data_IF_230249349640
#
_entry.id   IF_230249349640
#
_cell.length_a   1.000
_cell.length_b   1.000
_cell.length_c   1.000
_cell.angle_alpha   90.00
_cell.angle_beta   90.00
_cell.angle_gamma   90.00
#
_symmetry.space_group_name_H-M   'P 1'
#
loop_
_entity.id
_entity.type
_entity.pdbx_description
1 polymer ?
#
# COMPACT_ATOMS: atom_id res chain seq x y z
N UNK A 1 -3.64 4.18 -14.85
CA UNK A 1 -3.05 3.39 -15.55
C UNK A 1 -3.43 2.20 -14.74
N UNK A 2 -3.03 1.27 -15.10
CA UNK A 2 -3.45 -0.12 -14.30
C UNK A 2 -2.46 -0.84 -14.12
N UNK A 3 -2.75 -1.97 -13.21
CA UNK A 3 -1.86 -2.95 -12.96
C UNK A 3 -2.34 -4.30 -13.85
N UNK A 4 -1.64 -4.76 -14.73
CA UNK A 4 -1.40 -5.69 -15.84
C UNK A 4 -1.09 -7.45 -14.99
N UNK A 5 -0.38 -7.26 -14.20
CA UNK A 5 0.35 -8.37 -14.20
C UNK A 5 1.11 -8.11 -12.44
N UNK A 6 1.03 -9.36 -11.90
CA UNK A 6 1.64 -9.25 -10.73
C UNK A 6 2.75 -10.18 -10.43
N UNK A 7 3.96 -10.20 -9.75
CA UNK A 7 4.59 -11.18 -9.92
C UNK A 7 5.31 -11.83 -8.32
N UNK A 8 5.29 -12.78 -7.49
CA UNK A 8 5.45 -12.67 -6.75
C UNK A 8 6.72 -14.11 -6.49
N UNK A 9 6.99 -13.60 -5.45
CA UNK A 9 8.49 -14.67 -4.82
C UNK A 9 7.86 -16.22 -4.48
N UNK A 10 6.91 -15.36 -3.49
CA UNK A 10 5.93 -16.74 -2.59
C UNK A 10 4.77 -16.62 -3.63
N UNK A 11 4.19 -17.92 -3.36
CA UNK A 11 2.91 -18.66 -3.35
C UNK A 11 2.13 -17.87 -3.03
N UNK A 12 1.84 -17.29 -2.25
CA UNK A 12 1.02 -16.46 -1.52
C UNK A 12 1.09 -15.06 -1.84
N UNK A 13 0.19 -14.53 -2.65
CA UNK A 13 0.09 -12.80 -3.34
C UNK A 13 -0.65 -11.92 -1.87
N UNK A 14 -1.21 -12.34 -0.71
CA UNK A 14 -1.72 -12.07 0.36
C UNK A 14 -0.99 -10.69 0.97
N UNK A 15 0.46 -10.83 0.92
CA UNK A 15 1.47 -9.61 1.80
C UNK A 15 1.75 -8.54 0.46
N UNK A 16 1.66 -9.15 -0.52
CA UNK A 16 2.01 -8.23 -1.57
C UNK A 16 0.93 -7.31 -1.77
N UNK A 17 -0.68 -7.67 -1.76
CA UNK A 17 -1.98 -6.79 -1.82
C UNK A 17 -1.74 -6.20 -0.67
N UNK A 18 -1.49 -6.49 0.48
CA UNK A 18 -1.43 -6.07 1.99
C UNK A 18 -0.64 -4.54 1.89
N UNK A 19 0.62 -5.02 1.61
CA UNK A 19 1.52 -3.21 0.68
C UNK A 19 0.62 -2.80 -0.13
N UNK A 20 0.47 -3.12 -1.02
CA UNK A 20 -0.31 -2.38 -2.44
C UNK A 20 -1.62 -1.72 -1.54
N UNK A 21 -2.24 -1.40 -0.46
CA UNK A 21 -2.95 -1.18 -0.06
C UNK A 21 -2.41 -0.42 1.29
N UNK A 22 -1.10 -0.57 1.96
CA UNK A 22 -1.04 0.02 3.14
C UNK A 22 0.07 0.75 2.84
N UNK A 23 1.11 0.45 1.98
CA UNK A 23 2.16 2.03 1.62
C UNK A 23 1.95 2.40 0.28
N UNK A 24 0.56 3.38 0.57
CA UNK A 24 0.12 3.94 -0.24
C UNK A 24 -0.44 4.99 0.09
N UNK A 25 -0.37 6.28 -0.34
CA UNK A 25 -0.54 7.35 -0.02
C UNK A 25 -2.11 8.51 -0.78
N UNK A 26 -2.72 7.43 -1.69
CA UNK A 26 -3.91 7.78 -2.34
C UNK A 26 -4.78 8.26 -0.82
N UNK A 27 -5.66 9.25 -1.12
CA UNK A 27 -6.73 10.56 -0.52
C UNK A 27 -8.27 9.80 -1.24
N UNK A 28 -8.85 9.44 -0.40
CA UNK A 28 -10.25 8.88 -0.37
C UNK A 28 -11.30 10.19 0.34
N UNK A 29 -12.06 10.73 -1.04
CA UNK A 29 -12.74 11.72 -0.14
C UNK A 29 -14.38 11.10 -0.09
N UNK A 30 -14.77 11.97 0.90
CA UNK A 30 -16.24 11.40 1.03
C UNK A 30 -17.19 10.63 -0.15
N UNK A 31 -17.24 11.42 -1.36
CA UNK A 31 -17.66 10.88 -2.23
C UNK A 31 -16.81 9.23 -3.29
N UNK A 32 -16.16 8.73 -2.22
CA UNK A 32 -15.70 7.52 -2.83
C UNK A 32 -14.43 8.19 -3.76
N UNK A 33 -14.05 9.35 -4.09
CA UNK A 33 -13.17 9.64 -5.27
C UNK A 33 -12.01 9.49 -4.84
N UNK A 34 -11.19 8.77 -5.72
CA UNK A 34 -9.72 8.76 -5.00
C UNK A 34 -8.33 9.46 -5.92
N UNK A 35 -7.86 10.03 -5.16
CA UNK A 35 -6.88 11.25 -5.59
C UNK A 35 -5.10 10.73 -5.29
N UNK A 36 -4.39 10.81 -6.13
CA UNK A 36 -3.20 10.94 -6.16
C UNK A 36 -2.19 10.60 -7.48
N UNK A 37 -1.42 10.31 -7.57
CA UNK A 37 -0.64 9.77 -8.20
C UNK A 37 -0.95 8.68 -9.03
N UNK A 38 -0.61 8.39 -10.75
CA UNK A 38 -1.72 7.41 -11.16
C UNK A 38 -1.01 6.06 -11.05
N UNK A 39 -0.02 6.02 -10.41
CA UNK A 39 0.70 4.23 -9.71
C UNK A 39 0.24 4.31 -8.25
N UNK A 40 0.23 5.41 -7.87
CA UNK A 40 -0.73 4.94 -6.11
C UNK A 40 -2.13 4.50 -6.22
N UNK A 41 -2.73 4.83 -7.36
CA UNK A 41 -4.14 4.80 -7.90
C UNK A 41 -4.24 3.81 -8.05
N UNK A 42 -3.31 2.87 -9.35
CA UNK A 42 -3.35 1.42 -9.64
C UNK A 42 -3.23 0.59 -8.98
N UNK A 43 -2.03 0.59 -7.78
CA UNK A 43 -1.62 -0.29 -7.19
C UNK A 43 -3.25 -0.63 -5.74
N UNK A 44 -3.82 0.57 -5.40
CA UNK A 44 -5.26 0.49 -4.60
C UNK A 44 -5.64 0.07 -4.86
N UNK A 45 -6.41 -0.07 -6.04
CA UNK A 45 -7.45 -0.02 -6.94
C UNK A 45 -7.49 -1.63 -7.16
N UNK A 46 -5.97 -2.24 -7.52
CA UNK A 46 -5.75 -3.31 -7.57
C UNK A 46 -5.72 -4.34 -6.40
N UNK A 47 -5.33 -3.22 -5.36
CA UNK A 47 -5.62 -4.36 -4.02
C UNK A 47 -6.98 -4.14 -3.44
N UNK A 48 -7.59 -3.28 -3.78
CA UNK A 48 -9.36 -2.98 -3.54
C UNK A 48 -10.33 -4.05 -3.97
N UNK A 49 -9.77 -4.43 -5.22
CA UNK A 49 -10.45 -5.46 -6.33
C UNK A 49 -10.13 -6.96 -5.58
N UNK A 50 -9.32 -7.48 -5.16
CA UNK A 50 -8.76 -8.15 -4.41
C UNK A 50 -8.70 -8.36 -3.13
N UNK A 51 -9.78 -7.79 -2.52
CA UNK A 51 -10.41 -7.83 -0.72
C UNK A 51 -9.07 -6.99 -0.11
N UNK A 52 -8.64 -6.16 -0.21
CA UNK A 52 -7.54 -5.79 0.34
C UNK A 52 -7.86 -4.08 0.34
N UNK A 53 -9.27 -4.02 1.09
CA UNK A 53 -9.68 -2.46 1.41
C UNK A 53 -8.51 -1.81 2.36
N UNK A 54 -7.92 -0.44 2.50
CA UNK A 54 -7.10 -0.06 2.56
C UNK A 54 -7.81 0.83 4.04
N UNK A 55 -8.83 1.12 4.27
CA UNK A 55 -9.41 1.65 5.13
C UNK A 55 -9.60 1.10 6.09
N UNK A 56 -10.39 -0.46 5.78
CA UNK A 56 -10.22 -1.36 7.00
C UNK A 56 -9.06 -1.96 7.31
N UNK A 57 -8.08 -1.97 6.41
CA UNK A 57 -6.40 -2.42 6.62
C UNK A 57 -5.62 -1.53 7.70
N UNK A 58 -5.87 -0.44 7.57
CA UNK A 58 -5.17 1.25 7.92
C UNK A 58 -5.67 0.60 9.85
N UNK A 59 -7.21 0.87 10.07
CA UNK A 59 -7.47 -0.17 11.06
C UNK A 59 -6.92 -0.72 11.55
N UNK A 60 -6.76 -2.09 11.26
CA UNK A 60 -6.17 -3.30 12.04
C UNK A 60 -4.63 -3.07 12.07
N UNK A 61 -4.28 -2.58 11.07
CA UNK A 61 -2.31 -1.92 11.12
C UNK A 61 -2.61 -0.19 10.77
N UNK A 62 -2.44 -0.25 11.68
CA UNK A 62 -2.50 1.79 11.85
C UNK A 62 -0.62 2.02 11.37
N UNK A 63 -0.74 2.77 10.24
CA UNK A 63 0.80 3.64 9.98
C UNK A 63 1.41 4.70 11.49
N UNK A 64 2.10 3.93 12.05
CA UNK A 64 3.01 4.62 13.07
C UNK A 64 4.43 5.08 12.71
N UNK A 65 5.08 4.96 11.31
CA UNK A 65 6.05 6.05 11.11
C UNK A 65 5.82 5.52 9.32
N UNK A 66 7.05 6.50 9.14
CA UNK A 66 7.56 6.48 7.83
C UNK A 66 8.72 6.79 7.36
N UNK A 67 9.38 6.17 6.29
CA UNK A 67 10.51 7.34 5.52
C UNK A 67 9.22 7.54 4.56
N UNK A 68 9.50 9.07 3.75
CA UNK A 68 8.90 9.29 2.80
C UNK A 68 9.54 8.96 1.46
N UNK A 69 9.73 8.93 0.19
CA UNK A 69 9.90 8.98 -0.61
C UNK A 69 11.42 9.43 -0.99
N UNK A 70 12.54 9.31 -1.04
CA UNK A 70 13.80 10.00 -1.26
C UNK A 70 14.42 9.40 -2.78
N UNK A 71 14.79 10.29 -3.15
CA UNK A 71 15.51 10.12 -4.96
C UNK A 71 17.05 9.74 -4.55
N UNK A 72 17.26 9.86 -3.79
CA UNK A 72 18.91 9.00 -3.18
C UNK A 72 18.72 7.71 -3.44
N UNK A 73 17.78 7.35 -2.42
CA UNK A 73 17.08 6.01 -2.10
C UNK A 73 16.10 4.77 -3.09
N UNK A 74 15.04 6.08 -3.84
CA UNK A 74 14.59 5.52 -4.98
C UNK A 74 13.64 4.79 -4.38
N UNK A 75 12.82 5.12 -2.88
CA UNK A 75 12.18 4.07 -2.22
C UNK A 75 11.35 4.97 -0.65
N UNK A 76 10.35 4.40 -0.76
CA UNK A 76 8.95 4.99 -0.04
C UNK A 76 9.08 3.70 1.20
N UNK A 77 9.09 3.81 2.65
CA UNK A 77 8.70 2.97 3.90
C UNK A 77 7.60 3.28 4.09
N UNK A 78 6.96 2.63 4.61
CA UNK A 78 5.85 2.58 6.13
C UNK A 78 6.02 1.75 6.96
N UNK A 79 6.09 1.96 8.39
CA UNK A 79 5.75 0.81 9.77
C UNK A 79 4.27 1.08 10.17
N UNK A 80 3.75 -0.29 10.59
CA UNK A 80 2.29 -0.41 10.69
C UNK A 80 2.64 -1.38 12.01
N UNK A 81 1.83 -1.18 12.88
CA UNK A 81 1.90 -1.43 14.37
C UNK A 81 0.78 -2.82 14.37
N UNK A 82 0.73 -4.09 14.49
CA UNK A 82 0.52 -5.34 14.75
C UNK A 82 0.48 -6.01 16.04
N UNK A 83 -0.33 -5.55 17.09
CA UNK A 83 0.08 -5.92 18.47
C UNK A 83 1.32 -5.15 18.83
N UNK A 84 2.44 -5.91 19.15
CA UNK A 84 3.81 -6.30 19.75
C UNK A 84 4.88 -6.01 18.48
N UNK A 85 4.18 -6.77 17.14
CA UNK A 85 5.37 -6.48 16.16
C UNK A 85 5.14 -5.36 15.28
N UNK A 86 5.86 -5.08 14.41
CA UNK A 86 5.72 -4.08 13.47
C UNK A 86 5.94 -4.47 11.82
N UNK A 87 5.29 -4.48 11.05
CA UNK A 87 5.21 -4.76 9.63
C UNK A 87 5.61 -3.55 8.62
N UNK A 88 6.80 -4.04 7.99
CA UNK A 88 7.53 -2.93 7.25
C UNK A 88 7.66 -3.43 5.89
N UNK A 89 6.97 -2.00 5.18
CA UNK A 89 6.85 -2.10 4.09
C UNK A 89 7.49 -1.06 3.37
N UNK A 90 8.41 -1.41 1.98
CA UNK A 90 9.35 -0.62 1.45
C UNK A 90 8.91 -0.78 -0.38
N UNK A 91 9.03 0.32 -0.72
CA UNK A 91 8.68 0.63 -2.38
C UNK A 91 9.69 1.16 -2.88
N UNK A 92 9.97 0.71 -4.36
CA UNK A 92 10.75 1.64 -5.41
C UNK A 92 10.43 1.30 -6.44
N UNK A 93 11.55 2.75 -7.26
CA UNK A 93 12.16 2.32 -8.49
C UNK A 93 12.75 1.45 -8.74
#
# INVERSE_FOLDING_TARGET
MIVRKVFSLNKDSKSLFLFMSLNNDVKINEENKVTGDPIKIALYEFAKINGFDKIKFQKEFPRVAEIPFDSKRKCLTTVHKKGDEHLVFTKGL
#
